data_IF_428075062590
#
_entry.id   IF_428075062590
#
_cell.length_a   1.000
_cell.length_b   1.000
_cell.length_c   1.000
_cell.angle_alpha   90.00
_cell.angle_beta   90.00
_cell.angle_gamma   90.00
#
_symmetry.space_group_name_H-M   'P 1'
#
loop_
_entity.id
_entity.type
_entity.pdbx_description
1 polymer ?
#
# COMPACT_ATOMS: atom_id res chain seq x y z
N UNK A 1 -20.05 -9.57 19.84
CA UNK A 1 -19.63 -10.19 18.66
C UNK A 1 -21.17 -10.92 18.51
N UNK A 2 -21.92 -10.79 18.57
CA UNK A 2 -23.53 -11.24 17.91
C UNK A 2 -23.67 -10.97 16.28
N UNK A 3 -23.30 -11.38 15.38
CA UNK A 3 -23.36 -10.75 13.93
C UNK A 3 -23.08 -12.39 13.39
N UNK A 4 -23.50 -12.52 12.37
CA UNK A 4 -23.60 -13.91 11.55
C UNK A 4 -21.97 -13.82 10.80
N UNK A 5 -21.58 -12.16 10.16
CA UNK A 5 -20.68 -11.69 9.75
C UNK A 5 -20.21 -10.47 10.22
N UNK A 6 -19.14 -10.38 9.39
CA UNK A 6 -17.98 -8.96 9.74
C UNK A 6 -18.10 -8.05 8.77
N UNK A 7 -17.57 -7.33 8.59
CA UNK A 7 -17.42 -6.29 7.13
C UNK A 7 -16.70 -5.23 7.55
N UNK A 8 -15.45 -4.80 6.67
CA UNK A 8 -14.99 -3.78 6.91
C UNK A 8 -14.37 -3.22 5.33
N UNK A 9 -14.30 -1.88 5.54
CA UNK A 9 -13.44 -1.28 4.09
C UNK A 9 -11.75 -1.96 3.96
N UNK A 10 -11.80 -2.71 2.64
CA UNK A 10 -10.65 -3.31 2.79
C UNK A 10 -9.54 -2.36 3.12
N UNK A 11 -9.11 -1.13 2.39
CA UNK A 11 -8.21 -0.74 2.21
C UNK A 11 -7.87 -0.38 3.76
N UNK A 12 -8.73 0.18 4.39
CA UNK A 12 -8.72 0.27 6.21
C UNK A 12 -8.35 -0.41 6.93
N UNK A 13 -8.43 -1.89 6.56
CA UNK A 13 -8.18 -3.67 7.00
C UNK A 13 -6.74 -3.82 6.55
N UNK A 14 -6.44 -3.38 5.14
CA UNK A 14 -5.16 -3.65 4.16
C UNK A 14 -4.34 -2.34 5.11
N UNK A 15 -4.21 -1.22 5.99
CA UNK A 15 -3.43 -0.31 6.13
C UNK A 15 -3.45 0.27 5.12
N UNK A 16 -4.22 0.69 3.76
CA UNK A 16 -3.64 1.60 2.63
C UNK A 16 -3.81 2.82 3.03
N UNK A 17 -5.30 3.23 3.79
CA UNK A 17 -5.13 4.42 3.94
C UNK A 17 -4.43 5.36 4.93
N UNK A 18 -3.40 6.25 4.87
CA UNK A 18 -3.37 6.94 6.18
C UNK A 18 -3.69 7.85 6.99
N UNK A 19 -3.35 8.04 8.39
CA UNK A 19 -4.63 8.80 8.84
C UNK A 19 -5.21 7.74 10.26
N UNK A 20 -6.16 8.60 10.93
CA UNK A 20 -6.94 7.91 11.76
C UNK A 20 -8.21 7.20 11.38
N UNK A 21 -7.99 5.76 11.47
CA UNK A 21 -9.63 5.13 11.39
C UNK A 21 -10.34 4.86 11.94
N UNK A 22 -11.05 4.54 12.25
CA UNK A 22 -12.86 4.33 12.90
C UNK A 22 -12.40 3.06 13.68
N UNK A 23 -12.10 3.37 15.14
CA UNK A 23 -11.64 2.55 16.45
C UNK A 23 -12.06 1.13 16.56
N UNK A 24 -13.32 0.62 15.63
CA UNK A 24 -13.69 -1.07 15.58
C UNK A 24 -12.69 -1.55 14.25
N UNK A 25 -11.78 -1.03 13.26
CA UNK A 25 -10.80 -1.10 12.63
C UNK A 25 -10.03 -1.89 12.78
N UNK A 26 -9.41 -3.07 12.46
CA UNK A 26 -8.21 -3.93 12.92
C UNK A 26 -7.32 -3.86 11.52
N UNK A 27 -6.16 -3.35 11.69
CA UNK A 27 -5.27 -3.35 10.14
C UNK A 27 -4.78 -5.00 10.34
N UNK A 28 -4.80 -5.35 9.35
CA UNK A 28 -4.06 -7.05 8.96
C UNK A 28 -3.04 -6.74 7.99
N UNK A 29 -2.36 -5.40 7.14
CA UNK A 29 -1.57 -5.33 6.58
C UNK A 29 -1.04 -3.70 6.51
N UNK A 30 -0.09 -3.40 6.03
CA UNK A 30 1.01 -2.36 5.47
C UNK A 30 0.34 -1.88 4.07
N UNK A 31 -0.23 -2.07 3.40
CA UNK A 31 -0.06 -2.03 1.78
C UNK A 31 0.07 -0.56 1.56
N UNK A 32 -0.15 0.15 2.58
CA UNK A 32 0.15 1.62 1.98
C UNK A 32 1.49 2.12 2.24
N UNK A 33 2.26 1.64 3.08
CA UNK A 33 3.75 1.77 3.46
C UNK A 33 4.57 1.35 2.23
N UNK A 34 3.83 -0.11 2.10
CA UNK A 34 4.66 -1.25 0.90
C UNK A 34 4.79 -0.19 -0.58
N UNK A 35 3.35 0.77 -0.74
CA UNK A 35 3.18 0.97 -1.92
C UNK A 35 4.10 2.36 -1.95
N UNK A 36 4.33 2.98 -0.86
CA UNK A 36 5.17 4.17 -0.73
C UNK A 36 6.20 4.34 -1.14
N UNK A 37 7.18 2.90 -0.22
CA UNK A 37 8.50 2.06 -0.58
C UNK A 37 8.80 2.00 -2.37
N UNK A 38 7.99 1.52 -2.65
CA UNK A 38 8.39 1.17 -4.29
C UNK A 38 7.83 2.56 -5.04
N UNK A 39 6.85 3.21 -5.08
CA UNK A 39 6.90 4.49 -5.54
C UNK A 39 8.22 5.36 -5.36
N UNK A 40 8.78 5.28 -4.13
CA UNK A 40 9.87 6.30 -3.57
C UNK A 40 11.36 5.52 -4.81
N UNK A 41 11.17 3.98 -4.40
CA UNK A 41 12.16 3.69 -5.43
C UNK A 41 12.23 3.27 -6.72
N UNK A 42 10.98 3.41 -7.19
CA UNK A 42 10.57 3.53 -8.70
C UNK A 42 11.15 5.40 -8.88
N UNK A 43 10.80 5.98 -8.01
CA UNK A 43 11.22 7.82 -8.28
C UNK A 43 12.38 7.52 -8.41
N UNK A 44 13.31 7.20 -7.42
CA UNK A 44 15.11 7.31 -7.40
C UNK A 44 15.67 6.40 -8.74
N UNK A 45 15.27 5.22 -8.92
CA UNK A 45 15.58 4.68 -10.58
C UNK A 45 15.46 5.28 -11.67
N UNK A 46 14.36 6.11 -11.52
CA UNK A 46 14.15 6.96 -13.00
C UNK A 46 14.98 8.58 -13.17
N UNK A 47 14.98 8.60 -11.91
CA UNK A 47 16.29 10.14 -11.36
C UNK A 47 17.57 9.75 -11.50
N UNK A 48 18.05 8.54 -11.37
CA UNK A 48 19.39 7.99 -11.60
C UNK A 48 19.38 7.72 -13.17
N UNK A 49 18.73 7.37 -13.72
CA UNK A 49 18.82 6.68 -14.97
C UNK A 49 18.86 5.71 -15.47
N UNK A 50 18.30 4.39 -14.07
CA UNK A 50 18.82 3.08 -14.17
C UNK A 50 17.48 2.51 -14.32
N UNK A 51 16.62 2.90 -14.33
CA UNK A 51 14.86 2.56 -14.99
C UNK A 51 14.60 3.65 -16.03
N UNK A 52 14.47 3.27 -17.16
CA UNK A 52 14.22 2.22 -17.85
C UNK A 52 15.27 1.02 -17.75
N UNK A 53 15.73 0.02 -18.00
CA UNK A 53 17.01 -0.57 -18.11
C UNK A 53 17.31 -1.13 -19.58
N UNK A 54 17.71 -2.23 -19.84
CA UNK A 54 17.97 -3.02 -21.48
C UNK A 54 16.51 -3.92 -21.47
N UNK A 55 16.47 -4.22 -20.15
CA UNK A 55 15.36 -5.49 -19.82
C UNK A 55 14.09 -4.94 -20.28
N UNK A 56 13.58 -3.81 -20.07
CA UNK A 56 12.83 -2.46 -19.71
C UNK A 56 12.82 -2.22 -20.84
N UNK A 57 13.32 -1.94 -22.15
CA UNK A 57 13.31 -1.32 -23.15
C UNK A 57 13.32 -2.51 -24.23
N UNK A 58 12.56 -1.10 -25.61
CA UNK A 58 12.97 -2.07 -26.82
C UNK A 58 13.74 -1.66 -27.87
#
# INVERSE_FOLDING_TARGET
NECDAQVLVWQDMAGYTSGKTAKFVKKFGRVGDELRDAAAAYADEVRRGAFPDAEHSF
#
